data_IF_502979445823
#
_entry.id   IF_502979445823
#
_cell.length_a   1.000
_cell.length_b   1.000
_cell.length_c   1.000
_cell.angle_alpha   90.00
_cell.angle_beta   90.00
_cell.angle_gamma   90.00
#
_symmetry.space_group_name_H-M   'P 1'
#
loop_
_entity.id
_entity.type
_entity.pdbx_description
1 polymer ?
#
# COMPACT_ATOMS: atom_id res chain seq x y z
N UNK A 1 -17.50 -2.26 -12.38
CA UNK A 1 -15.98 -1.77 -11.99
C UNK A 1 -15.39 -2.59 -10.96
N UNK A 2 -14.61 -3.60 -11.26
CA UNK A 2 -13.49 -4.41 -10.71
C UNK A 2 -12.78 -3.45 -9.67
N UNK A 3 -12.67 -3.30 -8.33
CA UNK A 3 -12.17 -3.08 -7.46
C UNK A 3 -10.73 -3.30 -7.16
N UNK A 4 -10.07 -3.30 -7.76
CA UNK A 4 -8.68 -3.95 -8.29
C UNK A 4 -7.37 -3.45 -6.96
N UNK A 5 -7.54 -4.68 -5.95
CA UNK A 5 -7.07 -4.41 -5.24
C UNK A 5 -5.18 -4.08 -5.15
N UNK A 6 -4.44 -3.58 -4.20
CA UNK A 6 -2.96 -3.42 -4.18
C UNK A 6 -2.72 -4.83 -4.36
N UNK A 7 -1.62 -5.60 -4.82
CA UNK A 7 -1.35 -6.94 -5.28
C UNK A 7 -0.16 -7.04 -3.65
N UNK A 8 0.65 -8.34 -3.71
CA UNK A 8 1.74 -8.17 -2.52
C UNK A 8 2.69 -7.31 -3.13
N UNK A 9 2.92 -7.45 -4.83
CA UNK A 9 3.96 -7.22 -5.18
C UNK A 9 4.29 -4.98 -5.10
N UNK A 10 3.00 -4.59 -5.91
CA UNK A 10 2.64 -3.31 -5.67
C UNK A 10 3.16 -2.98 -3.90
N UNK A 11 2.07 -4.08 -2.72
CA UNK A 11 2.95 -3.15 -1.15
C UNK A 11 4.45 -3.13 -1.27
N UNK A 12 4.98 -4.49 -2.01
CA UNK A 12 6.44 -4.49 -2.14
C UNK A 12 7.40 -3.34 -2.31
N UNK A 13 6.71 -2.78 -3.37
CA UNK A 13 7.16 -1.19 -3.85
C UNK A 13 7.32 -0.56 -3.40
N UNK A 14 5.73 -0.29 -2.86
CA UNK A 14 5.58 0.87 -1.99
C UNK A 14 6.81 0.80 -0.61
N UNK A 15 6.75 -0.20 -0.02
CA UNK A 15 8.01 -0.29 1.41
C UNK A 15 9.40 0.03 0.48
N UNK A 16 9.71 -0.58 -0.64
CA UNK A 16 10.94 0.01 -0.89
C UNK A 16 11.05 1.37 -1.33
N UNK A 17 10.01 2.16 -1.99
CA UNK A 17 10.08 3.46 -2.84
C UNK A 17 10.07 4.10 -1.20
N UNK A 18 9.16 3.87 0.00
CA UNK A 18 9.23 4.94 1.04
C UNK A 18 10.58 4.66 2.00
N UNK A 19 11.11 3.75 1.96
CA UNK A 19 12.20 3.29 2.52
C UNK A 19 13.81 4.42 1.62
N UNK A 20 13.38 4.76 0.37
CA UNK A 20 14.10 5.46 -0.05
C UNK A 20 13.58 6.88 -0.04
N UNK A 21 12.72 7.32 0.62
CA UNK A 21 12.19 8.20 0.84
C UNK A 21 11.39 8.98 -0.62
N UNK A 22 10.92 8.26 -1.68
CA UNK A 22 9.89 8.55 -2.54
C UNK A 22 8.80 9.05 -2.35
N UNK A 23 8.53 10.74 -2.78
CA UNK A 23 6.99 10.80 -2.38
C UNK A 23 5.82 9.92 -2.51
N UNK A 24 4.44 10.22 -1.97
CA UNK A 24 4.04 9.36 -2.61
C UNK A 24 2.95 9.29 -3.78
N UNK A 25 3.09 10.65 -4.53
CA UNK A 25 3.11 10.68 -5.82
C UNK A 25 3.56 10.38 -6.90
N UNK A 26 4.79 10.65 -6.77
CA UNK A 26 5.86 9.46 -7.97
C UNK A 26 5.64 8.03 -7.26
N UNK A 27 5.19 7.11 -6.35
CA UNK A 27 5.16 5.87 -5.99
C UNK A 27 3.70 5.57 -6.73
N UNK A 28 2.75 6.73 -6.41
CA UNK A 28 1.67 6.33 -7.67
C UNK A 28 1.71 6.59 -9.16
N UNK A 29 2.49 7.70 -9.67
CA UNK A 29 2.92 7.14 -10.94
C UNK A 29 3.61 6.18 -11.19
N UNK A 30 4.31 5.53 -10.58
CA UNK A 30 5.24 4.52 -11.22
C UNK A 30 4.48 3.03 -10.75
N UNK A 31 3.32 3.22 -10.46
CA UNK A 31 1.99 1.94 -10.09
C UNK A 31 1.15 2.20 -11.00
N UNK A 32 1.23 3.31 -11.57
CA UNK A 32 -0.45 3.81 -12.43
C UNK A 32 -1.57 3.58 -11.74
N UNK A 33 -1.54 4.19 -10.53
CA UNK A 33 -2.24 4.31 -9.68
C UNK A 33 -2.67 5.52 -8.68
N UNK A 34 -3.87 5.59 -8.42
CA UNK A 34 -4.16 6.96 -7.63
C UNK A 34 -3.62 7.29 -6.36
N UNK A 35 -2.98 8.71 -6.44
CA UNK A 35 -2.53 8.77 -4.82
C UNK A 35 -2.89 9.03 -3.88
N UNK A 36 -4.74 8.71 -4.67
CA UNK A 36 -5.26 8.43 -3.32
C UNK A 36 -5.28 7.01 -2.71
N UNK A 37 -5.08 6.15 -3.27
CA UNK A 37 -5.08 4.63 -3.38
C UNK A 37 -3.59 4.23 -2.57
N UNK A 38 -3.15 4.75 -2.61
CA UNK A 38 -1.48 4.55 -1.92
C UNK A 38 -1.17 5.52 -0.78
N UNK A 39 -1.91 6.82 -0.29
CA UNK A 39 -1.74 7.39 0.42
C UNK A 39 -3.00 6.68 1.88
N UNK A 40 -4.17 5.84 1.52
CA UNK A 40 -4.91 5.32 2.07
C UNK A 40 -4.01 3.78 2.31
N UNK A 41 -3.67 3.38 1.25
CA UNK A 41 -2.94 2.04 1.86
C UNK A 41 -1.68 1.85 2.71
N UNK A 42 -0.91 3.52 2.68
CA UNK A 42 0.21 3.66 3.65
C UNK A 42 -0.64 3.93 5.35
N UNK A 43 -1.85 4.79 4.80
CA UNK A 43 -2.51 5.28 6.49
C UNK A 43 -2.65 4.16 6.97
N UNK A 44 -3.76 3.13 6.19
CA UNK A 44 -4.78 2.45 7.34
C UNK A 44 -3.67 0.76 7.59
N UNK A 45 -2.71 0.51 6.84
CA UNK A 45 -1.86 -0.60 6.65
C UNK A 45 -0.20 -0.10 7.47
N UNK A 46 0.05 0.72 7.75
CA UNK A 46 1.30 0.75 8.54
C UNK A 46 0.88 0.57 9.73
N UNK A 47 1.94 0.23 10.64
CA UNK A 47 2.47 -0.22 12.40
C UNK A 47 2.89 1.08 13.01
N UNK A 48 2.87 1.02 14.02
CA UNK A 48 3.54 1.56 14.86
C UNK A 48 5.15 1.93 14.28
N UNK A 49 6.04 1.27 13.95
CA UNK A 49 7.23 1.12 13.16
C UNK A 49 7.30 1.23 11.73
N UNK A 50 6.03 1.61 11.25
CA UNK A 50 5.83 2.41 9.93
C UNK A 50 5.64 1.55 8.54
N UNK A 51 5.55 1.43 7.87
CA UNK A 51 4.78 0.66 6.51
C UNK A 51 6.04 -0.66 6.35
N UNK A 52 5.06 -1.87 6.51
CA UNK A 52 5.76 -3.42 6.12
C UNK A 52 4.75 -3.85 4.96
N UNK A 53 5.07 -4.29 4.11
CA UNK A 53 4.46 -4.57 2.71
C UNK A 53 3.53 -6.18 3.33
N UNK A 54 4.66 -7.10 3.90
CA UNK A 54 3.91 -8.76 4.55
C UNK A 54 2.51 -8.06 5.59
N UNK A 55 3.01 -7.65 6.66
CA UNK A 55 1.92 -6.99 7.85
C UNK A 55 0.94 -6.00 6.76
N UNK A 56 0.98 -5.29 6.32
CA UNK A 56 -0.14 -4.47 5.42
C UNK A 56 -1.03 -5.20 4.33
N UNK A 57 -0.19 -6.21 3.96
CA UNK A 57 -0.88 -7.29 3.20
C UNK A 57 -2.03 -8.26 4.09
N UNK A 58 -1.42 -8.71 5.50
CA UNK A 58 -1.76 -9.51 6.19
C UNK A 58 -3.38 -8.50 6.70
N UNK A 59 -2.90 -6.99 7.32
CA UNK A 59 -4.15 -6.44 7.11
C UNK A 59 -5.38 -5.64 6.41
N UNK A 60 -5.23 -6.06 5.03
CA UNK A 60 -5.89 -5.89 4.31
C UNK A 60 -6.91 -6.93 3.78
N UNK A 61 -6.31 -8.22 3.65
CA UNK A 61 -6.66 -9.69 4.12
C UNK A 61 -7.45 -9.78 5.35
N UNK A 62 -7.48 -9.10 6.10
CA UNK A 62 -8.53 -9.47 7.74
C UNK A 62 -9.40 -8.61 7.41
N UNK A 63 -9.17 -7.15 6.75
CA UNK A 63 -10.09 -6.49 6.32
C UNK A 63 -11.22 -6.38 5.32
N UNK A 64 -10.96 -7.59 4.51
CA UNK A 64 -11.64 -8.25 3.84
C UNK A 64 -12.39 -9.26 4.17
N UNK A 65 -11.83 -10.30 4.85
CA UNK A 65 -12.84 -11.37 5.99
C UNK A 65 -12.95 -10.58 6.98
N UNK A 66 -13.35 -9.96 7.50
CA UNK A 66 -13.80 -8.79 8.71
C UNK A 66 -15.25 -8.28 7.99
N UNK A 67 -15.68 -8.35 7.04
CA UNK A 67 -16.10 -7.71 5.87
C UNK A 67 -17.58 -8.81 5.65
#
# INVERSE_FOLDING_TARGET
MSYNHLSLEERHYINTALKKEISISQIAKDLERSQSTISREVNRNKGHRGYRYKQANSKALQRHKDK
#
